data_IF_968593209345
#
_entry.id   IF_968593209345
#
_cell.length_a   1.000
_cell.length_b   1.000
_cell.length_c   1.000
_cell.angle_alpha   90.00
_cell.angle_beta   90.00
_cell.angle_gamma   90.00
#
_symmetry.space_group_name_H-M   'P 1'
#
loop_
_entity.id
_entity.type
_entity.pdbx_description
1 polymer ?
#
# COMPACT_ATOMS: atom_id res chain seq x y z
N UNK A 1 1.81 8.01 -11.27
CA UNK A 1 2.52 7.23 -10.63
C UNK A 1 3.97 8.25 -11.21
N UNK A 2 3.95 8.76 -12.57
CA UNK A 2 4.57 9.68 -12.72
C UNK A 2 4.74 10.82 -11.84
N UNK A 3 3.53 12.07 -11.56
CA UNK A 3 3.36 12.72 -10.88
C UNK A 3 4.06 12.67 -9.45
N UNK A 4 4.52 11.23 -8.99
CA UNK A 4 5.01 11.38 -7.44
C UNK A 4 6.46 11.35 -7.77
N UNK A 5 7.03 10.19 -8.90
CA UNK A 5 8.49 10.06 -9.15
C UNK A 5 8.92 11.40 -9.93
N UNK A 6 8.41 12.67 -10.75
CA UNK A 6 9.03 13.61 -10.87
C UNK A 6 9.33 14.67 -9.96
N UNK A 7 8.20 14.65 -8.48
CA UNK A 7 8.98 15.40 -7.41
C UNK A 7 9.60 15.12 -6.55
N UNK A 8 10.16 13.46 -6.43
CA UNK A 8 11.08 12.87 -5.53
C UNK A 8 11.48 11.38 -5.97
N UNK A 9 12.42 11.68 -7.06
CA UNK A 9 13.02 10.35 -7.34
C UNK A 9 13.78 9.10 -6.12
N UNK A 10 13.02 8.67 -5.78
CA UNK A 10 14.05 7.18 -5.19
C UNK A 10 15.44 6.69 -6.37
N UNK A 11 16.53 6.55 -5.80
CA UNK A 11 17.66 5.20 -5.97
C UNK A 11 17.37 4.20 -6.16
N UNK A 12 16.65 3.54 -5.15
CA UNK A 12 16.12 2.00 -5.30
C UNK A 12 14.72 2.25 -4.50
N UNK A 13 14.14 1.30 -5.90
CA UNK A 13 12.43 1.32 -5.23
C UNK A 13 12.50 -0.30 -5.10
N UNK A 14 11.81 -0.58 -3.76
CA UNK A 14 11.40 -2.10 -3.51
C UNK A 14 10.00 -2.28 -3.45
N UNK A 15 9.40 -3.25 -4.46
CA UNK A 15 8.50 -3.87 -4.68
C UNK A 15 8.49 -5.15 -4.14
N UNK A 16 7.15 -6.02 -4.15
CA UNK A 16 6.72 -7.38 -3.82
C UNK A 16 6.66 -7.94 -5.49
N UNK A 17 6.67 -9.28 -5.26
CA UNK A 17 6.91 -10.21 -6.73
C UNK A 17 5.34 -10.17 -7.55
N UNK A 18 4.81 -9.19 -7.44
CA UNK A 18 3.47 -8.23 -8.26
C UNK A 18 3.98 -8.50 -9.48
N UNK A 19 2.87 -9.46 -10.60
CA UNK A 19 3.58 -9.40 -12.19
C UNK A 19 3.11 -7.98 -12.61
N UNK A 20 2.40 -7.11 -11.99
CA UNK A 20 2.11 -5.47 -12.09
C UNK A 20 3.39 -4.89 -12.41
N UNK A 21 3.96 -4.64 -11.68
CA UNK A 21 5.88 -4.24 -11.08
C UNK A 21 6.65 -4.82 -12.01
N UNK A 22 6.16 -5.70 -12.89
CA UNK A 22 7.58 -6.52 -13.60
C UNK A 22 7.48 -6.64 -15.00
N UNK A 23 6.05 -5.70 -15.53
CA UNK A 23 5.67 -5.24 -17.01
C UNK A 23 6.83 -4.40 -17.29
N UNK A 24 6.18 -4.55 -18.99
CA UNK A 24 7.04 -3.51 -19.83
C UNK A 24 7.31 -1.69 -19.87
N UNK A 25 6.01 -1.50 -18.96
CA UNK A 25 5.37 -0.26 -18.98
C UNK A 25 6.48 0.72 -17.52
N UNK A 26 6.29 -0.44 -16.90
CA UNK A 26 6.72 0.11 -15.51
C UNK A 26 8.31 -0.28 -15.38
N UNK A 27 8.80 -1.22 -15.87
CA UNK A 27 10.49 -1.51 -16.09
C UNK A 27 10.85 -0.22 -17.39
N UNK A 28 10.12 0.61 -18.47
CA UNK A 28 10.67 1.73 -19.08
C UNK A 28 10.67 2.66 -17.98
N UNK A 29 9.55 2.93 -17.28
CA UNK A 29 9.61 3.99 -16.35
C UNK A 29 10.65 4.15 -15.20
N UNK A 30 11.12 2.81 -14.75
CA UNK A 30 12.37 2.84 -14.56
C UNK A 30 13.38 3.12 -14.84
N UNK A 31 13.79 2.52 -15.98
CA UNK A 31 15.01 3.49 -16.43
C UNK A 31 14.79 4.66 -17.08
N UNK A 32 13.69 5.39 -17.30
CA UNK A 32 13.35 6.76 -17.58
C UNK A 32 14.09 7.69 -16.32
N UNK A 33 13.70 7.51 -15.28
CA UNK A 33 13.63 8.02 -14.09
C UNK A 33 15.16 7.34 -13.52
N UNK A 34 15.90 6.75 -13.90
CA UNK A 34 17.08 5.59 -13.70
C UNK A 34 16.85 5.21 -11.77
N UNK A 35 16.04 4.46 -11.67
CA UNK A 35 15.48 3.94 -10.93
C UNK A 35 15.90 1.87 -10.67
N UNK A 36 17.20 2.18 -9.54
CA UNK A 36 16.92 0.25 -9.42
C UNK A 36 15.84 -0.19 -8.89
N UNK A 37 14.76 -0.96 -9.73
CA UNK A 37 13.79 -1.32 -9.23
C UNK A 37 14.40 -3.02 -9.07
N UNK A 38 14.03 -3.41 -7.65
CA UNK A 38 14.13 -5.11 -7.41
C UNK A 38 13.20 -5.09 -6.24
N UNK A 39 12.58 -6.92 -6.54
CA UNK A 39 12.21 -7.15 -4.93
C UNK A 39 12.99 -8.29 -4.31
N UNK A 40 12.61 -8.10 -3.30
CA UNK A 40 13.35 -8.85 -2.09
C UNK A 40 12.61 -10.25 -1.55
N UNK A 41 12.93 -11.31 -1.28
CA UNK A 41 12.04 -12.37 -0.81
C UNK A 41 12.48 -12.42 0.65
N UNK A 42 11.95 -11.58 1.43
CA UNK A 42 12.13 -11.41 2.82
C UNK A 42 11.27 -11.05 3.59
N UNK A 43 10.15 -12.03 4.21
CA UNK A 43 8.99 -11.51 5.30
C UNK A 43 8.97 -10.43 6.55
N UNK A 44 10.58 -10.19 6.55
CA UNK A 44 10.39 -9.07 7.08
C UNK A 44 10.33 -7.31 6.88
N UNK A 45 10.61 -7.93 5.36
CA UNK A 45 10.67 -6.81 4.55
C UNK A 45 9.57 -6.15 4.50
N UNK A 46 7.83 -6.50 4.50
CA UNK A 46 6.96 -6.07 4.29
C UNK A 46 6.59 -5.72 5.69
N UNK A 47 6.99 -5.58 7.06
CA UNK A 47 5.92 -5.11 8.27
C UNK A 47 6.35 -3.95 8.54
N UNK A 48 7.34 -3.36 7.56
CA UNK A 48 7.14 -1.62 7.59
C UNK A 48 6.00 -0.84 7.07
N UNK A 49 5.63 -1.39 5.44
CA UNK A 49 4.51 -1.48 4.40
C UNK A 49 3.52 -2.27 5.43
N UNK A 50 3.36 -3.02 5.85
CA UNK A 50 2.51 -3.42 6.87
C UNK A 50 1.67 -2.36 7.74
N UNK A 51 2.72 -1.50 8.66
CA UNK A 51 2.59 -1.19 9.63
C UNK A 51 2.14 0.16 8.81
N UNK A 52 2.89 0.86 8.08
CA UNK A 52 1.95 2.16 7.12
C UNK A 52 0.76 1.69 6.80
N UNK A 53 0.26 0.71 5.89
CA UNK A 53 -1.34 0.40 5.75
C UNK A 53 -1.97 0.43 7.17
N UNK A 54 -1.41 -0.51 8.09
CA UNK A 54 -2.73 -0.57 9.66
C UNK A 54 -2.52 1.08 9.93
N UNK A 55 -1.36 1.90 9.80
CA UNK A 55 -2.00 3.15 10.51
C UNK A 55 -3.03 4.14 9.65
N UNK A 56 -2.72 4.17 8.28
CA UNK A 56 -3.57 4.51 7.06
C UNK A 56 -5.09 3.65 7.49
N UNK A 57 -5.19 2.80 7.47
CA UNK A 57 -6.68 2.22 7.65
C UNK A 57 -7.30 2.79 8.99
N UNK A 58 -6.48 2.51 10.14
CA UNK A 58 -6.94 3.47 11.35
C UNK A 58 -7.04 4.93 11.41
N UNK A 59 -6.88 5.65 10.48
CA UNK A 59 -7.01 6.76 10.31
C UNK A 59 -8.10 7.34 9.91
N UNK A 60 -8.47 5.94 8.36
CA UNK A 60 -9.59 6.35 7.74
C UNK A 60 -10.79 5.92 8.38
N UNK A 61 -10.33 4.81 9.04
CA UNK A 61 -11.78 4.39 10.05
C UNK A 61 -12.05 5.26 11.76
N UNK A 62 -11.25 5.94 11.85
CA UNK A 62 -11.03 7.08 12.58
C UNK A 62 -11.97 7.94 12.06
N UNK A 63 -11.86 8.63 10.92
CA UNK A 63 -12.55 9.70 10.74
C UNK A 63 -14.35 9.73 9.74
N UNK A 64 -14.26 8.34 9.19
CA UNK A 64 -15.16 7.47 9.13
C UNK A 64 -16.27 7.03 10.00
N UNK A 65 -15.84 6.62 11.07
CA UNK A 65 -16.84 6.11 12.49
C UNK A 65 -17.14 7.57 12.80
N UNK A 66 -16.63 8.84 12.81
CA UNK A 66 -17.20 10.18 13.38
C UNK A 66 -17.91 11.00 12.26
N UNK A 67 -17.69 10.45 11.04
CA UNK A 67 -19.06 11.16 10.11
C UNK A 67 -20.38 9.85 9.87
N UNK A 68 -19.97 8.80 10.27
CA UNK A 68 -21.45 7.58 10.78
C UNK A 68 -21.41 7.52 8.91
N UNK A 69 -20.76 7.15 7.91
CA UNK A 69 -20.37 6.52 7.27
C UNK A 69 -20.54 4.85 6.98
N UNK A 70 -21.88 4.29 7.13
CA UNK A 70 -21.86 2.48 7.31
C UNK A 70 -21.45 2.29 5.68
N UNK A 71 -19.97 2.43 4.98
CA UNK A 71 -20.15 1.70 4.13
C UNK A 71 -18.77 0.87 4.56
N UNK A 72 -19.40 -0.43 4.78
CA UNK A 72 -18.28 -1.49 4.43
C UNK A 72 -17.62 -2.08 3.90
N UNK A 73 -16.48 -1.32 4.06
CA UNK A 73 -15.50 -1.46 2.94
C UNK A 73 -14.74 -2.85 3.34
N UNK A 74 -15.01 -3.74 2.40
CA UNK A 74 -14.30 -5.13 2.01
C UNK A 74 -12.87 -4.97 2.09
N UNK A 75 -11.82 -4.77 2.96
CA UNK A 75 -10.69 -4.56 2.38
C UNK A 75 -10.40 -6.39 3.06
N UNK A 76 -9.81 -6.71 1.80
CA UNK A 76 -9.77 -8.46 1.86
C UNK A 76 -8.95 -9.16 3.33
N UNK A 77 -9.69 -10.11 3.73
CA UNK A 77 -9.25 -11.49 4.10
C UNK A 77 -8.12 -11.54 5.22
N UNK A 78 -8.77 -11.96 6.51
CA UNK A 78 -8.18 -11.79 7.70
C UNK A 78 -8.68 -10.30 8.99
N UNK A 79 -9.65 -10.05 8.57
CA UNK A 79 -9.81 -9.23 9.71
C UNK A 79 -11.71 -8.47 9.53
N UNK A 80 -12.50 -9.64 9.89
CA UNK A 80 -13.73 -9.21 10.51
C UNK A 80 -14.00 -8.57 11.54
N UNK A 81 -14.10 -7.30 11.47
CA UNK A 81 -14.80 -6.99 12.95
C UNK A 81 -16.07 -6.20 13.10
N UNK A 82 -16.94 -7.29 13.72
CA UNK A 82 -18.32 -7.40 13.95
C UNK A 82 -18.40 -6.18 14.97
N UNK A 83 -19.29 -5.37 14.99
CA UNK A 83 -19.62 -4.86 16.22
C UNK A 83 -20.44 -5.20 17.42
N UNK A 84 -19.67 -5.68 18.25
CA UNK A 84 -20.26 -6.00 19.52
C UNK A 84 -21.20 -5.03 20.25
N UNK A 85 -22.26 -4.63 19.92
CA UNK A 85 -23.14 -4.07 20.91
C UNK A 85 -23.55 -4.94 22.03
N UNK A 86 -23.15 -4.22 22.96
CA UNK A 86 -24.21 -4.99 24.57
C UNK A 86 -24.54 -3.96 24.51
N UNK A 87 -26.35 -4.01 24.11
CA UNK A 87 -27.07 -4.03 25.60
C UNK A 87 -28.14 -5.50 24.76
#
# INVERSE_FOLDING_TARGET
METVLKQQTPKNLQTDAGIEFFNQNFKNLMKQYNINHYNVFSEKKAAIVERVNRTMKNMVWKEFSLQDLEEKIKVGDHVRISKVRGI
#
